data_IF_460487428818
#
_entry.id   IF_460487428818
#
_cell.length_a   1.000
_cell.length_b   1.000
_cell.length_c   1.000
_cell.angle_alpha   90.00
_cell.angle_beta   90.00
_cell.angle_gamma   90.00
#
_symmetry.space_group_name_H-M   'P 1'
#
loop_
_entity.id
_entity.type
_entity.pdbx_description
1 polymer ?
#
# COMPACT_ATOMS: atom_id res chain seq x y z
N UNK A 1 -32.42 -22.90 -34.04
CA UNK A 1 -33.74 -22.21 -32.90
C UNK A 1 -33.33 -23.31 -31.87
N UNK A 2 -33.23 -23.10 -30.86
CA UNK A 2 -33.27 -24.09 -29.43
C UNK A 2 -35.01 -24.37 -29.24
N UNK A 3 -35.95 -24.96 -29.68
CA UNK A 3 -36.99 -25.15 -29.56
C UNK A 3 -37.52 -25.40 -27.93
N UNK A 4 -36.70 -26.04 -27.31
CA UNK A 4 -37.09 -26.54 -25.78
C UNK A 4 -36.93 -25.60 -24.80
N UNK A 5 -35.26 -24.75 -24.74
CA UNK A 5 -34.90 -23.27 -24.74
C UNK A 5 -36.39 -22.49 -24.34
N UNK A 6 -36.91 -22.45 -25.94
CA UNK A 6 -38.11 -21.36 -25.97
C UNK A 6 -39.49 -21.89 -25.18
N UNK A 7 -39.78 -23.19 -25.13
CA UNK A 7 -40.98 -23.58 -24.41
C UNK A 7 -41.04 -23.48 -22.88
N UNK A 8 -39.61 -23.75 -22.32
CA UNK A 8 -39.44 -23.30 -21.05
C UNK A 8 -39.10 -21.85 -20.44
N UNK A 9 -38.84 -20.99 -21.77
CA UNK A 9 -39.18 -19.64 -21.15
C UNK A 9 -40.77 -19.17 -21.07
N UNK A 10 -41.43 -19.47 -22.27
CA UNK A 10 -42.59 -19.40 -22.54
C UNK A 10 -43.49 -19.37 -21.06
N UNK A 11 -43.20 -21.06 -20.51
CA UNK A 11 -43.72 -21.61 -19.31
C UNK A 11 -43.46 -20.64 -18.24
N UNK A 12 -41.99 -20.86 -17.91
CA UNK A 12 -41.40 -19.45 -16.69
C UNK A 12 -42.20 -18.34 -16.68
N UNK A 13 -42.04 -17.39 -17.76
CA UNK A 13 -42.78 -15.73 -18.51
C UNK A 13 -44.40 -15.76 -17.81
N UNK A 14 -45.30 -17.19 -18.04
CA UNK A 14 -46.33 -17.30 -17.87
C UNK A 14 -46.55 -17.61 -16.06
N UNK A 15 -45.81 -18.27 -15.67
CA UNK A 15 -46.17 -18.62 -14.30
C UNK A 15 -45.76 -17.33 -13.29
N UNK A 16 -44.73 -16.63 -13.52
CA UNK A 16 -44.54 -15.43 -13.05
C UNK A 16 -45.07 -14.37 -13.59
N UNK A 17 -46.28 -14.17 -14.45
CA UNK A 17 -47.16 -13.26 -15.09
C UNK A 17 -46.38 -12.18 -15.66
N UNK A 18 -45.14 -12.65 -16.26
CA UNK A 18 -44.38 -11.40 -17.16
C UNK A 18 -45.51 -10.37 -18.30
N UNK A 19 -44.83 -9.11 -17.92
CA UNK A 19 -45.44 -8.46 -18.94
C UNK A 19 -44.79 -8.37 -20.48
N UNK A 20 -45.55 -8.00 -21.38
CA UNK A 20 -44.93 -7.99 -23.02
C UNK A 20 -43.52 -6.87 -22.95
N UNK A 21 -43.41 -6.09 -22.35
CA UNK A 21 -42.20 -4.89 -21.96
C UNK A 21 -41.16 -6.18 -21.26
N UNK A 22 -41.46 -6.41 -20.15
CA UNK A 22 -40.32 -7.20 -19.72
C UNK A 22 -39.81 -8.60 -20.73
N UNK A 23 -40.64 -9.18 -21.27
CA UNK A 23 -40.50 -10.02 -22.21
C UNK A 23 -38.98 -9.55 -23.69
N UNK A 24 -39.74 -8.08 -24.04
CA UNK A 24 -39.23 -7.68 -24.99
C UNK A 24 -37.71 -6.95 -24.46
N UNK A 25 -38.14 -6.94 -22.95
CA UNK A 25 -36.47 -6.41 -22.52
C UNK A 25 -34.86 -7.78 -22.66
N UNK A 26 -36.02 -8.42 -22.13
CA UNK A 26 -35.36 -10.01 -21.61
C UNK A 26 -34.87 -10.22 -23.44
N UNK A 27 -35.43 -10.03 -24.53
CA UNK A 27 -34.67 -10.54 -25.71
C UNK A 27 -34.05 -9.07 -25.80
N UNK A 28 -34.11 -8.40 -26.01
CA UNK A 28 -33.11 -7.17 -26.23
C UNK A 28 -31.82 -7.02 -25.46
N UNK A 29 -32.05 -7.27 -24.47
CA UNK A 29 -30.67 -7.55 -22.98
C UNK A 29 -29.84 -8.87 -23.69
N UNK A 30 -30.67 -9.57 -24.12
CA UNK A 30 -29.79 -11.07 -24.21
C UNK A 30 -28.75 -10.80 -25.54
N UNK A 31 -29.08 -10.23 -26.34
CA UNK A 31 -28.24 -9.28 -27.36
C UNK A 31 -27.12 -9.49 -27.57
N UNK A 32 -26.52 -8.47 -26.09
CA UNK A 32 -24.98 -8.34 -26.41
C UNK A 32 -24.30 -9.58 -25.64
N UNK A 33 -24.90 -11.02 -25.47
CA UNK A 33 -23.89 -11.83 -25.28
C UNK A 33 -23.25 -12.57 -26.28
N UNK A 34 -22.33 -13.38 -26.62
CA UNK A 34 -21.44 -13.85 -27.40
C UNK A 34 -21.91 -15.75 -28.15
N UNK A 35 -22.08 -15.76 -26.98
CA UNK A 35 -22.55 -17.48 -27.25
C UNK A 35 -23.96 -17.58 -26.95
N UNK A 36 -24.96 -18.62 -28.19
CA UNK A 36 -26.05 -18.68 -28.37
C UNK A 36 -26.55 -19.26 -26.76
N UNK A 37 -25.63 -20.39 -26.17
CA UNK A 37 -25.57 -21.25 -25.13
C UNK A 37 -26.24 -20.03 -24.47
N UNK A 38 -25.33 -19.29 -23.89
CA UNK A 38 -25.45 -18.38 -22.75
C UNK A 38 -26.99 -16.97 -22.77
N UNK A 39 -26.69 -16.61 -23.98
CA UNK A 39 -28.25 -16.28 -24.82
C UNK A 39 -29.47 -16.66 -24.20
N UNK A 40 -29.73 -18.06 -24.87
CA UNK A 40 -31.03 -18.82 -23.92
C UNK A 40 -30.90 -19.31 -22.50
N UNK A 41 -29.75 -19.71 -22.14
CA UNK A 41 -29.25 -19.50 -20.69
C UNK A 41 -30.20 -18.16 -20.07
N UNK A 42 -29.49 -17.11 -20.31
CA UNK A 42 -29.81 -15.73 -19.54
C UNK A 42 -31.54 -15.42 -20.19
N UNK A 43 -31.74 -15.64 -21.33
CA UNK A 43 -33.04 -15.97 -21.15
C UNK A 43 -34.01 -16.69 -20.33
N UNK A 44 -33.39 -18.10 -20.15
CA UNK A 44 -35.04 -18.92 -19.08
C UNK A 44 -34.10 -18.61 -17.40
N UNK A 45 -33.16 -17.56 -17.15
CA UNK A 45 -33.24 -17.27 -16.20
C UNK A 45 -33.77 -15.92 -15.40
N UNK A 46 -33.97 -15.09 -16.86
CA UNK A 46 -34.72 -14.21 -16.52
C UNK A 46 -36.39 -14.33 -16.47
N UNK A 47 -36.87 -15.03 -17.42
CA UNK A 47 -38.01 -15.54 -17.45
C UNK A 47 -38.40 -16.51 -16.30
N UNK A 48 -37.93 -17.31 -15.41
CA UNK A 48 -37.75 -17.81 -14.20
C UNK A 48 -37.74 -16.78 -12.40
N UNK A 49 -37.41 -15.62 -13.13
CA UNK A 49 -37.10 -14.74 -11.76
C UNK A 49 -38.15 -14.18 -11.83
N UNK A 50 -38.97 -14.28 -10.70
CA UNK A 50 -40.10 -13.59 -9.99
C UNK A 50 -40.15 -11.91 -9.61
N UNK A 51 -41.05 -11.32 -10.12
CA UNK A 51 -41.09 -9.93 -9.37
C UNK A 51 -41.31 -8.82 -10.77
N UNK A 52 -41.33 -7.94 -10.52
CA UNK A 52 -41.28 -6.65 -11.60
C UNK A 52 -40.14 -6.44 -12.35
N UNK A 53 -40.27 -5.63 -13.69
CA UNK A 53 -39.52 -5.21 -14.37
C UNK A 53 -38.04 -4.30 -13.52
N UNK A 54 -38.50 -3.66 -12.99
CA UNK A 54 -37.09 -3.72 -11.92
C UNK A 54 -36.19 -4.54 -11.31
N UNK A 55 -36.82 -5.44 -10.88
CA UNK A 55 -36.27 -6.77 -10.48
C UNK A 55 -35.46 -7.92 -11.66
N UNK A 56 -36.31 -7.95 -12.77
CA UNK A 56 -35.76 -8.47 -13.89
C UNK A 56 -34.46 -7.77 -14.25
N UNK A 57 -34.57 -6.52 -14.61
CA UNK A 57 -33.32 -5.80 -14.70
C UNK A 57 -32.20 -5.81 -13.63
N UNK A 58 -32.42 -5.44 -12.11
CA UNK A 58 -31.58 -5.89 -11.46
C UNK A 58 -30.78 -7.80 -11.67
N UNK A 59 -31.57 -8.33 -12.04
CA UNK A 59 -31.39 -9.99 -12.06
C UNK A 59 -30.81 -10.25 -13.42
N UNK A 60 -30.76 -8.93 -14.32
CA UNK A 60 -30.20 -8.98 -15.77
C UNK A 60 -29.18 -8.71 -15.73
N UNK A 61 -28.32 -7.57 -14.76
CA UNK A 61 -27.29 -7.09 -14.66
C UNK A 61 -26.53 -7.68 -14.15
N UNK A 62 -26.60 -8.69 -13.05
CA UNK A 62 -25.82 -9.33 -12.57
C UNK A 62 -25.45 -10.61 -13.51
N UNK A 63 -26.66 -11.22 -13.91
CA UNK A 63 -26.40 -12.04 -15.07
C UNK A 63 -25.30 -12.20 -15.68
N UNK A 64 -25.22 -11.21 -16.48
CA UNK A 64 -24.52 -10.39 -17.85
C UNK A 64 -23.28 -10.17 -16.72
N UNK A 65 -23.12 -9.96 -15.80
CA UNK A 65 -21.53 -9.93 -15.14
C UNK A 65 -21.15 -11.50 -14.76
N UNK A 66 -21.59 -12.46 -14.35
CA UNK A 66 -21.52 -13.49 -14.59
C UNK A 66 -21.08 -14.44 -16.11
N UNK A 67 -21.99 -14.38 -17.22
CA UNK A 67 -21.48 -15.01 -19.13
C UNK A 67 -20.96 -13.99 -18.93
N UNK A 68 -20.66 -12.61 -18.86
CA UNK A 68 -19.69 -11.87 -19.83
C UNK A 68 -19.26 -11.16 -18.93
N UNK A 69 -18.29 -11.24 -17.97
CA UNK A 69 -17.17 -10.74 -17.20
C UNK A 69 -16.95 -9.35 -17.78
N UNK A 70 -16.74 -8.06 -17.33
CA UNK A 70 -16.30 -6.95 -18.21
C UNK A 70 -14.78 -6.96 -17.96
N UNK A 71 -13.98 -6.67 -19.44
CA UNK A 71 -13.06 -7.29 -19.45
C UNK A 71 -12.35 -6.41 -18.30
N UNK A 72 -11.25 -6.53 -18.32
CA UNK A 72 -9.95 -6.53 -17.01
C UNK A 72 -9.85 -4.66 -17.57
N UNK A 73 -9.59 -3.41 -16.96
CA UNK A 73 -9.29 -2.35 -17.12
C UNK A 73 -7.90 -2.79 -17.67
N UNK A 74 -7.46 -2.45 -19.11
CA UNK A 74 -6.32 -1.70 -19.29
C UNK A 74 -6.12 -0.12 -20.03
N UNK A 75 -4.22 -0.25 -19.56
CA UNK A 75 -4.34 1.04 -20.53
C UNK A 75 -4.78 1.34 -21.84
N UNK A 76 -5.27 2.28 -22.10
CA UNK A 76 -6.25 3.14 -22.66
C UNK A 76 -6.02 4.41 -23.09
N UNK A 77 -5.79 5.02 -24.36
CA UNK A 77 -6.17 6.05 -24.73
C UNK A 77 -7.56 5.93 -26.24
N UNK A 78 -8.68 6.84 -26.16
CA UNK A 78 -9.41 6.90 -26.98
C UNK A 78 -9.76 8.22 -27.07
N UNK A 79 -9.97 9.14 -28.36
CA UNK A 79 -10.81 10.93 -28.54
C UNK A 79 -12.39 10.48 -29.07
N UNK A 80 -13.17 11.33 -28.25
CA UNK A 80 -14.43 11.45 -28.72
C UNK A 80 -14.19 12.80 -29.50
N UNK A 81 -14.36 13.18 -30.60
CA UNK A 81 -14.05 14.32 -31.56
C UNK A 81 -16.11 14.72 -31.40
N UNK A 82 -15.85 16.02 -30.76
CA UNK A 82 -17.87 16.73 -30.50
C UNK A 82 -17.59 17.83 -31.57
N UNK A 83 -19.08 18.59 -31.90
CA UNK A 83 -19.11 19.54 -32.77
C UNK A 83 -18.03 20.84 -32.15
N UNK A 84 -18.28 21.83 -33.26
CA UNK A 84 -17.79 22.68 -33.30
C UNK A 84 -16.29 22.72 -32.83
N UNK A 85 -15.02 21.90 -32.76
CA UNK A 85 -13.93 21.74 -33.19
C UNK A 85 -13.50 21.26 -31.74
N UNK A 86 -14.67 20.79 -30.69
CA UNK A 86 -14.15 20.38 -29.54
C UNK A 86 -13.81 18.80 -29.93
N UNK A 87 -13.07 18.37 -28.41
CA UNK A 87 -12.60 16.96 -28.65
C UNK A 87 -12.41 16.81 -27.47
N UNK A 88 -12.44 15.43 -26.55
CA UNK A 88 -12.41 15.25 -25.46
C UNK A 88 -11.31 13.80 -25.99
N UNK A 89 -10.25 13.59 -24.88
CA UNK A 89 -9.14 12.36 -24.88
C UNK A 89 -9.41 12.11 -23.68
N UNK A 90 -10.07 10.35 -23.66
CA UNK A 90 -9.92 9.52 -22.28
C UNK A 90 -8.80 8.87 -22.21
N UNK A 91 -7.98 8.94 -21.31
CA UNK A 91 -7.00 8.35 -20.98
C UNK A 91 -7.18 7.41 -19.88
N UNK A 92 -7.01 6.12 -19.81
CA UNK A 92 -7.07 5.01 -18.98
C UNK A 92 -5.55 4.27 -18.72
N UNK A 93 -4.90 4.34 -17.25
CA UNK A 93 -4.26 4.13 -17.23
C UNK A 93 -3.78 4.07 -15.06
N UNK A 94 -3.15 3.91 -14.67
CA UNK A 94 -3.05 3.61 -12.95
C UNK A 94 -3.53 4.86 -12.03
N UNK A 95 -3.55 4.74 -12.01
CA UNK A 95 -4.16 5.57 -10.72
C UNK A 95 -3.05 6.70 -10.48
N UNK A 96 -1.73 5.99 -10.19
CA UNK A 96 -0.24 6.40 -9.44
C UNK A 96 0.34 7.51 -10.81
N UNK A 97 -0.75 7.19 -12.33
CA UNK A 97 0.26 7.51 -13.22
C UNK A 97 -0.82 8.96 -13.54
N UNK A 98 -2.15 8.40 -13.82
CA UNK A 98 -3.27 9.58 -14.15
C UNK A 98 -3.35 10.14 -13.08
N UNK A 99 -3.11 10.31 -12.21
CA UNK A 99 -3.49 11.46 -10.84
C UNK A 99 -2.98 12.38 -11.44
N UNK A 100 -1.21 12.60 -11.20
CA UNK A 100 -0.05 13.92 -11.83
C UNK A 100 -0.54 14.42 -12.82
N UNK A 101 -0.61 13.77 -13.45
CA UNK A 101 -1.62 13.99 -14.92
C UNK A 101 -2.82 14.96 -14.59
N UNK A 102 -3.43 14.21 -14.01
CA UNK A 102 -4.81 15.24 -14.06
C UNK A 102 -4.32 16.15 -12.98
N UNK A 103 -3.89 16.23 -12.10
CA UNK A 103 -3.59 17.18 -11.22
C UNK A 103 -3.00 18.28 -12.10
N UNK A 104 -2.00 18.59 -12.79
CA UNK A 104 -1.15 19.15 -13.75
C UNK A 104 -2.17 19.44 -14.59
N UNK A 105 -3.32 18.93 -15.15
CA UNK A 105 -4.00 19.55 -16.37
C UNK A 105 -5.60 20.06 -15.60
N UNK A 106 -5.95 19.67 -14.37
CA UNK A 106 -7.02 20.09 -13.91
C UNK A 106 -7.51 21.61 -13.83
N UNK A 107 -6.70 22.50 -13.58
CA UNK A 107 -6.89 23.60 -13.38
C UNK A 107 -7.10 24.33 -14.14
N UNK A 108 -6.17 24.51 -15.43
CA UNK A 108 -6.02 24.60 -17.31
C UNK A 108 -5.47 23.82 -18.17
N UNK A 109 -6.30 23.05 -18.31
CA UNK A 109 -6.17 22.01 -19.46
C UNK A 109 -5.64 22.25 -20.90
N UNK A 110 -5.82 24.07 -21.22
CA UNK A 110 -5.59 23.85 -22.75
C UNK A 110 -3.53 25.09 -22.25
N UNK A 111 -3.09 24.91 -21.24
CA UNK A 111 -1.67 25.35 -20.80
C UNK A 111 -0.96 24.20 -20.77
N UNK A 112 -1.77 23.10 -20.37
CA UNK A 112 -0.98 21.50 -20.17
C UNK A 112 -0.67 20.99 -21.51
N UNK A 113 -2.27 21.40 -22.46
CA UNK A 113 -1.65 20.65 -23.48
C UNK A 113 -0.97 21.40 -24.92
N UNK A 114 -0.61 22.53 -24.25
CA UNK A 114 0.16 23.48 -25.44
C UNK A 114 1.79 23.42 -24.22
N UNK A 115 2.05 22.70 -23.09
CA UNK A 115 2.86 22.11 -22.41
C UNK A 115 3.63 23.78 -22.01
N UNK A 116 3.03 23.97 -21.45
CA UNK A 116 3.49 25.71 -20.22
C UNK A 116 3.36 24.81 -19.40
N UNK A 117 3.24 23.90 -18.55
CA UNK A 117 3.00 23.82 -17.42
C UNK A 117 3.84 22.50 -16.98
N UNK A 118 4.66 22.29 -16.27
CA UNK A 118 5.73 21.07 -16.05
C UNK A 118 4.69 20.35 -14.45
N UNK A 119 4.80 19.00 -15.10
CA UNK A 119 4.14 17.72 -13.96
C UNK A 119 4.81 18.37 -12.66
N UNK A 120 4.19 18.81 -12.25
CA UNK A 120 4.54 18.97 -10.61
C UNK A 120 4.54 17.69 -9.98
N UNK A 121 5.98 17.08 -9.04
CA UNK A 121 5.80 16.22 -8.47
C UNK A 121 4.42 15.80 -7.93
N UNK A 122 3.54 14.85 -7.84
CA UNK A 122 2.70 14.63 -7.32
C UNK A 122 3.38 13.51 -6.22
N UNK A 123 3.30 14.39 -5.32
CA UNK A 123 4.03 13.20 -3.96
C UNK A 123 2.41 12.78 -3.57
N UNK A 124 2.05 11.32 -3.63
CA UNK A 124 1.54 10.55 -3.13
C UNK A 124 1.56 10.53 -1.28
N UNK A 125 0.60 11.39 -0.76
CA UNK A 125 0.34 10.88 0.60
C UNK A 125 -0.11 10.02 0.41
N UNK A 126 0.61 8.92 1.74
CA UNK A 126 -0.49 7.76 2.04
C UNK A 126 -1.11 8.38 3.06
N UNK A 127 -2.66 8.35 3.01
CA UNK A 127 -3.16 8.51 4.49
C UNK A 127 -3.80 7.03 5.05
N UNK A 128 -3.74 6.50 6.15
CA UNK A 128 -3.73 5.50 6.30
C UNK A 128 -5.14 5.98 7.40
N UNK A 129 -6.47 5.19 6.98
CA UNK A 129 -7.66 6.15 7.94
C UNK A 129 -7.94 4.98 8.85
N UNK A 130 -8.01 5.12 9.99
CA UNK A 130 -8.00 4.04 10.92
C UNK A 130 -9.76 4.72 11.67
N UNK A 131 -10.36 3.63 11.98
CA UNK A 131 -11.66 3.65 12.36
C UNK A 131 -11.47 3.53 14.11
N UNK A 132 -11.62 4.28 14.68
CA UNK A 132 -11.75 4.63 16.30
C UNK A 132 -12.63 2.76 17.14
N UNK A 133 -13.29 2.66 16.55
CA UNK A 133 -14.18 1.05 16.73
C UNK A 133 -14.85 1.51 18.15
N UNK A 134 -15.44 0.32 18.73
CA UNK A 134 -16.71 0.62 19.86
C UNK A 134 -15.99 1.19 21.11
N UNK A 135 -16.19 1.56 21.42
CA UNK A 135 -15.85 2.40 22.80
C UNK A 135 -17.43 2.10 23.87
N UNK A 136 -17.29 2.57 25.15
CA UNK A 136 -18.00 3.20 26.26
C UNK A 136 -18.55 4.47 26.02
N UNK A 137 -17.73 5.92 25.81
CA UNK A 137 -18.00 6.96 25.23
C UNK A 137 -16.51 7.39 24.64
N UNK A 138 -16.80 8.29 23.69
CA UNK A 138 -15.72 9.38 23.49
C UNK A 138 -15.45 10.89 23.43
N UNK A 139 -14.60 11.79 23.77
CA UNK A 139 -14.49 13.16 23.89
C UNK A 139 -13.75 13.61 22.76
N UNK A 140 -13.87 15.23 22.21
CA UNK A 140 -12.82 16.15 21.26
C UNK A 140 -12.72 17.14 22.45
N UNK A 141 -11.41 17.39 22.74
CA UNK A 141 -10.82 18.25 24.28
C UNK A 141 -10.59 19.96 23.34
N UNK A 142 -10.69 21.03 23.71
CA UNK A 142 -10.41 22.02 23.43
C UNK A 142 -9.11 22.07 22.27
N UNK A 143 -8.41 21.42 22.79
CA UNK A 143 -6.90 21.51 21.69
C UNK A 143 -7.09 20.82 20.68
N UNK A 144 -8.37 20.30 19.82
CA UNK A 144 -8.59 19.73 19.28
C UNK A 144 -8.31 18.21 19.17
N UNK A 145 -7.88 17.71 20.17
CA UNK A 145 -6.98 16.12 20.50
C UNK A 145 -7.98 15.26 20.45
N UNK A 146 -8.59 14.34 20.43
CA UNK A 146 -9.39 13.17 21.03
C UNK A 146 -9.29 11.91 21.87
N UNK A 147 -9.66 11.93 22.82
CA UNK A 147 -9.90 10.60 23.90
C UNK A 147 -11.23 9.58 23.41
N UNK A 148 -10.94 8.65 24.23
CA UNK A 148 -11.83 7.51 24.14
C UNK A 148 -11.79 7.22 26.00
N UNK A 149 -12.81 6.27 26.18
CA UNK A 149 -13.00 5.54 26.96
C UNK A 149 -13.00 3.76 27.29
N UNK A 150 -12.08 3.59 28.31
CA UNK A 150 -12.47 1.93 28.28
C UNK A 150 -13.43 1.85 29.37
N UNK A 151 -13.56 0.70 29.11
CA UNK A 151 -14.81 -0.39 29.76
C UNK A 151 -14.75 -0.59 31.34
N UNK A 152 -12.91 0.24 31.56
CA UNK A 152 -12.45 -0.05 32.86
C UNK A 152 -12.87 1.23 33.45
N UNK A 153 -13.26 2.26 32.61
CA UNK A 153 -13.29 3.74 33.29
C UNK A 153 -12.34 4.44 32.92
N UNK A 154 -11.12 3.84 32.30
CA UNK A 154 -9.74 4.75 31.84
C UNK A 154 -10.02 5.55 30.69
N UNK A 155 -9.45 6.70 30.62
CA UNK A 155 -9.22 7.25 29.39
C UNK A 155 -8.41 7.45 28.72
N UNK A 156 -8.28 7.14 27.33
CA UNK A 156 -7.29 6.85 26.18
C UNK A 156 -6.98 8.26 25.54
N UNK A 157 -5.86 8.91 25.20
CA UNK A 157 -5.97 9.84 23.72
C UNK A 157 -5.62 9.31 22.56
N UNK A 158 -6.27 10.04 21.62
CA UNK A 158 -6.17 9.14 20.14
C UNK A 158 -4.66 8.42 19.91
N UNK A 159 -3.58 9.57 20.30
CA UNK A 159 -2.35 8.58 20.02
C UNK A 159 -2.26 7.46 20.63
N UNK A 160 -2.65 7.29 22.44
CA UNK A 160 -2.51 6.03 22.89
C UNK A 160 -3.08 4.94 21.90
N UNK A 161 -4.38 5.25 21.48
CA UNK A 161 -5.63 4.52 20.86
C UNK A 161 -4.75 3.72 19.87
N UNK A 162 -4.07 4.41 19.13
CA UNK A 162 -3.56 4.26 17.75
C UNK A 162 -2.28 3.16 18.51
N UNK A 163 -1.86 3.58 18.78
CA UNK A 163 -0.87 3.15 19.08
C UNK A 163 -0.94 2.01 19.78
N UNK A 164 -1.83 1.32 20.75
CA UNK A 164 -2.64 0.12 21.01
C UNK A 164 -3.43 -0.53 19.84
N UNK A 165 -4.24 0.24 19.31
CA UNK A 165 -4.42 -1.01 18.06
C UNK A 165 -4.15 -1.60 17.04
N UNK A 166 -2.55 -0.39 16.97
CA UNK A 166 -1.85 -0.82 15.54
C UNK A 166 -0.38 -1.78 16.40
N UNK A 167 -0.64 -1.97 17.60
CA UNK A 167 0.25 -3.13 18.61
C UNK A 167 -0.43 -4.63 18.12
N UNK A 168 -1.44 -4.39 17.71
CA UNK A 168 -2.24 -5.25 17.21
C UNK A 168 -2.22 -5.99 15.95
N UNK A 169 -1.38 -5.03 14.93
CA UNK A 169 -1.26 -4.83 13.46
C UNK A 169 -0.46 -5.41 13.37
N UNK A 170 0.52 -5.80 14.02
CA UNK A 170 2.15 -6.12 13.83
C UNK A 170 3.38 -5.17 12.60
N UNK A 171 3.64 -5.49 11.55
CA UNK A 171 4.92 -4.70 10.66
C UNK A 171 4.41 -4.12 9.40
N UNK A 172 5.42 -3.20 8.98
CA UNK A 172 4.93 -2.31 7.82
C UNK A 172 6.27 -3.26 6.88
N UNK A 173 5.84 -3.94 5.98
CA UNK A 173 7.11 -4.54 5.20
C UNK A 173 7.02 -3.60 3.75
N UNK A 174 7.95 -2.75 3.30
CA UNK A 174 8.29 -2.29 2.06
C UNK A 174 9.02 -3.17 0.86
N UNK A 175 8.84 -3.64 0.30
CA UNK A 175 9.25 -4.42 -0.98
C UNK A 175 9.65 -4.04 -2.60
N UNK A 176 10.76 -3.72 -3.07
CA UNK A 176 10.84 -3.29 -4.35
C UNK A 176 11.15 -4.55 -4.75
N UNK A 177 10.46 -4.45 -6.36
CA UNK A 177 10.59 -5.10 -7.29
C UNK A 177 12.19 -5.31 -7.62
N UNK A 178 12.60 -3.90 -7.47
CA UNK A 178 14.47 -4.13 -8.69
C UNK A 178 15.06 -4.85 -7.39
N UNK A 179 14.88 -4.20 -6.30
CA UNK A 179 15.88 -4.17 -4.91
C UNK A 179 15.48 -5.01 -3.64
N UNK A 180 14.51 -5.92 -3.66
CA UNK A 180 14.27 -6.82 -2.96
C UNK A 180 13.25 -5.99 -1.93
N UNK A 181 13.36 -6.80 -0.06
CA UNK A 181 12.72 -5.79 0.94
C UNK A 181 13.88 -4.88 1.20
N UNK A 182 13.29 -3.75 1.37
CA UNK A 182 14.02 -2.16 1.11
C UNK A 182 13.82 -2.50 2.62
N UNK A 183 12.55 -2.05 3.26
CA UNK A 183 12.33 -1.91 4.68
C UNK A 183 11.43 -2.68 5.58
N UNK A 184 11.60 -2.92 7.04
CA UNK A 184 10.43 -3.66 7.77
C UNK A 184 10.31 -2.30 8.72
N UNK A 185 9.65 -1.62 9.01
CA UNK A 185 9.04 -0.79 9.84
C UNK A 185 8.49 -1.65 11.31
N UNK A 186 9.21 -1.21 12.23
CA UNK A 186 7.99 -1.59 13.57
C UNK A 186 7.67 -0.79 13.54
N UNK A 187 5.80 -0.81 14.13
CA UNK A 187 5.18 0.37 15.13
C UNK A 187 5.89 0.70 16.02
N UNK A 188 6.61 0.98 16.34
CA UNK A 188 7.38 1.64 17.38
C UNK A 188 8.49 2.85 18.10
N UNK A 189 8.33 3.41 18.30
CA UNK A 189 9.43 4.57 18.89
C UNK A 189 10.44 4.05 20.29
N UNK A 190 11.04 2.96 20.02
CA UNK A 190 11.64 2.72 21.13
C UNK A 190 12.90 2.74 21.08
N UNK A 191 13.49 3.21 22.85
CA UNK A 191 15.01 3.72 22.55
C UNK A 191 15.82 2.23 22.46
N UNK A 192 15.45 0.91 22.70
CA UNK A 192 16.19 0.08 22.97
C UNK A 192 15.42 -0.80 21.19
N UNK A 193 16.93 -1.35 21.02
CA UNK A 193 16.44 -2.43 19.85
C UNK A 193 15.91 -3.61 20.59
N UNK A 194 14.83 -4.34 19.86
CA UNK A 194 14.35 -5.74 19.90
C UNK A 194 14.62 -6.36 19.32
N UNK A 195 14.45 -7.80 19.77
CA UNK A 195 15.00 -8.49 19.28
C UNK A 195 15.26 -8.73 17.53
N UNK A 196 14.57 -8.65 16.72
CA UNK A 196 14.00 -8.14 15.17
C UNK A 196 15.66 -7.43 15.03
N UNK A 197 15.04 -6.68 15.14
CA UNK A 197 15.85 -5.13 14.88
C UNK A 197 17.71 -5.77 14.92
N UNK A 198 17.94 -6.19 16.06
CA UNK A 198 19.39 -6.87 16.69
C UNK A 198 19.73 -7.94 15.67
N UNK A 199 18.70 -8.76 15.22
CA UNK A 199 18.74 -10.16 14.45
C UNK A 199 19.23 -9.24 12.87
N UNK A 200 18.65 -8.19 12.41
CA UNK A 200 19.03 -7.76 11.06
C UNK A 200 20.40 -7.01 11.49
N UNK A 201 20.50 -5.90 12.08
CA UNK A 201 21.93 -5.56 12.47
C UNK A 201 22.71 -6.46 12.85
N UNK A 202 22.53 -8.05 12.44
CA UNK A 202 24.38 -9.13 12.72
C UNK A 202 24.28 -9.14 11.28
N UNK A 203 23.16 -8.64 9.99
CA UNK A 203 23.55 -8.53 8.72
C UNK A 203 24.89 -7.51 8.41
N UNK A 204 25.24 -6.34 9.17
CA UNK A 204 26.11 -5.24 9.21
C UNK A 204 27.44 -5.86 9.44
N UNK A 205 27.55 -7.09 10.50
CA UNK A 205 28.93 -7.48 11.17
C UNK A 205 28.47 -8.15 12.11
N UNK A 206 29.52 -9.26 12.76
CA UNK A 206 29.00 -10.46 13.58
C UNK A 206 29.62 -10.07 15.10
N UNK A 207 31.02 -8.81 15.24
CA UNK A 207 31.72 -8.56 15.80
C UNK A 207 31.35 -7.17 15.97
N UNK A 208 32.61 -6.05 17.18
CA UNK A 208 31.88 -4.97 17.56
C UNK A 208 33.09 -4.20 16.34
N UNK A 209 31.80 -3.48 15.77
CA UNK A 209 32.07 -2.95 14.66
C UNK A 209 33.44 -1.12 15.09
N UNK A 210 34.09 -1.14 16.06
CA UNK A 210 35.31 -0.83 16.44
C UNK A 210 36.83 -1.42 16.03
N UNK A 211 37.38 -0.57 15.52
CA UNK A 211 38.86 -0.24 15.14
C UNK A 211 39.32 -2.00 15.50
N UNK A 212 40.14 -2.97 15.01
CA UNK A 212 40.55 -4.05 15.99
C UNK A 212 39.88 -4.62 17.02
N UNK A 213 38.89 -4.32 17.03
CA UNK A 213 38.08 -4.58 17.93
C UNK A 213 37.15 -6.88 17.58
N UNK A 214 37.03 -7.42 17.81
CA UNK A 214 36.73 -8.68 17.72
C UNK A 214 35.87 -9.50 18.65
N UNK A 215 35.08 -8.64 19.60
CA UNK A 215 34.39 -8.91 20.44
C UNK A 215 33.21 -9.43 19.60
N UNK A 216 32.26 -10.35 19.69
CA UNK A 216 31.20 -11.14 19.05
C UNK A 216 30.30 -9.69 19.14
N UNK A 217 29.36 -9.81 18.29
CA UNK A 217 27.90 -9.26 18.23
C UNK A 217 26.66 -9.91 19.74
N UNK A 218 26.80 -11.02 19.87
CA UNK A 218 26.59 -11.60 20.82
C UNK A 218 26.33 -10.91 22.84
N UNK A 219 27.66 -10.81 22.82
CA UNK A 219 28.42 -10.22 23.85
C UNK A 219 28.39 -8.53 23.56
N UNK A 220 27.93 -8.05 22.50
CA UNK A 220 28.13 -6.75 22.51
C UNK A 220 26.41 -5.67 22.63
N UNK A 221 26.66 -4.51 22.61
CA UNK A 221 25.00 -3.65 22.88
C UNK A 221 24.91 -3.05 21.58
N UNK A 222 23.70 -2.56 21.20
CA UNK A 222 23.04 -2.40 19.94
C UNK A 222 22.95 -0.45 20.50
N UNK A 223 24.39 0.05 19.88
CA UNK A 223 24.62 1.48 20.18
C UNK A 223 24.22 2.19 18.66
N UNK A 224 23.50 3.27 18.91
CA UNK A 224 23.40 4.35 18.02
C UNK A 224 24.52 5.38 17.77
N UNK A 225 24.44 5.67 16.53
CA UNK A 225 25.50 6.35 15.32
C UNK A 225 25.41 7.39 16.04
N UNK A 226 24.03 8.01 15.61
CA UNK A 226 23.52 9.69 16.42
C UNK A 226 22.78 8.80 17.48
N UNK A 227 23.67 9.57 18.50
CA UNK A 227 22.93 9.29 20.15
C UNK A 227 21.56 9.34 20.30
N UNK A 228 20.76 8.82 20.91
CA UNK A 228 19.27 8.83 20.92
C UNK A 228 19.27 10.23 22.00
N UNK A 229 19.60 10.18 22.84
CA UNK A 229 19.51 11.66 23.65
C UNK A 229 19.61 13.03 22.80
N UNK A 230 20.14 13.05 21.65
CA UNK A 230 20.60 14.07 20.63
C UNK A 230 18.98 13.71 19.00
N UNK A 231 17.90 12.94 19.91
CA UNK A 231 17.10 12.52 18.37
C UNK A 231 17.40 11.65 17.46
N UNK A 232 18.78 10.04 17.86
CA UNK A 232 18.61 9.59 16.98
C UNK A 232 17.29 8.45 17.55
N UNK A 233 17.03 8.23 15.63
CA UNK A 233 16.01 7.10 15.73
C UNK A 233 16.61 5.56 15.93
N UNK A 234 15.72 4.60 16.69
CA UNK A 234 16.11 3.32 16.74
C UNK A 234 15.75 2.28 15.81
N UNK A 235 17.02 2.41 14.71
CA UNK A 235 16.76 2.14 13.19
C UNK A 235 18.29 1.51 12.85
N UNK A 236 17.87 0.53 11.73
CA UNK A 236 19.09 -0.18 11.18
C UNK A 236 20.13 0.95 10.25
N UNK A 237 19.66 2.06 10.18
CA UNK A 237 20.41 2.87 9.55
C UNK A 237 21.53 3.62 10.79
N UNK A 238 21.04 3.90 11.71
CA UNK A 238 21.12 4.73 13.14
C UNK A 238 22.04 3.70 14.07
N UNK A 239 21.95 2.69 13.72
CA UNK A 239 22.49 1.13 14.64
C UNK A 239 23.67 0.22 14.00
N UNK A 240 24.86 0.19 15.15
CA UNK A 240 25.75 -0.79 15.06
C UNK A 240 25.99 -1.51 16.28
N UNK A 241 26.96 -2.52 16.10
CA UNK A 241 27.37 -3.18 17.12
C UNK A 241 28.48 -2.86 18.04
N UNK A 242 28.84 -2.21 19.08
CA UNK A 242 30.02 -2.33 20.28
C UNK A 242 29.40 -2.91 21.23
N UNK A 243 30.98 -3.51 21.55
CA UNK A 243 31.12 -3.86 23.10
C UNK A 243 30.94 -3.08 23.91
N UNK A 244 30.40 -3.25 25.81
CA UNK A 244 30.27 -2.50 26.38
C UNK A 244 31.82 -1.58 26.52
N UNK A 245 32.80 -1.72 26.76
CA UNK A 245 34.10 -0.59 26.40
C UNK A 245 34.14 0.34 25.35
N UNK A 246 33.98 -0.24 24.32
CA UNK A 246 34.03 0.66 23.29
C UNK A 246 32.45 1.53 22.81
N UNK A 247 31.43 1.16 23.17
CA UNK A 247 30.14 1.44 23.28
C UNK A 247 30.27 3.34 24.24
N UNK A 248 30.96 2.94 25.28
CA UNK A 248 31.25 4.27 26.65
C UNK A 248 32.30 4.92 25.59
N UNK A 249 32.93 4.63 24.85
CA UNK A 249 34.35 5.07 24.47
C UNK A 249 34.19 6.20 22.90
N UNK A 250 32.89 5.83 22.45
CA UNK A 250 32.49 6.53 21.31
C UNK A 250 32.21 7.97 21.70
N UNK A 251 32.43 8.74 20.55
CA UNK A 251 32.19 10.02 20.30
C UNK A 251 33.08 10.77 21.55
N UNK A 252 34.20 10.08 22.58
CA UNK A 252 35.32 10.75 23.11
C UNK A 252 35.94 11.41 22.62
N UNK A 253 36.64 12.68 22.68
CA UNK A 253 37.45 13.62 21.77
C UNK A 253 39.06 12.92 21.20
N UNK A 254 39.44 11.77 22.00
CA UNK A 254 40.69 11.27 21.43
C UNK A 254 40.33 9.90 20.99
N UNK A 255 39.38 8.76 21.02
CA UNK A 255 38.69 7.67 20.72
C UNK A 255 38.43 7.75 19.07
N UNK A 256 37.47 8.76 18.58
CA UNK A 256 37.22 8.36 17.39
C UNK A 256 35.53 8.25 17.47
N UNK A 257 34.50 7.64 16.61
CA UNK A 257 33.28 7.66 16.45
C UNK A 257 32.94 6.68 15.32
N UNK A 258 31.68 5.88 15.60
CA UNK A 258 30.98 4.84 14.56
C UNK A 258 30.18 6.07 13.44
N UNK A 259 30.52 5.48 12.32
CA UNK A 259 29.70 6.31 11.41
C UNK A 259 28.84 5.46 10.21
N UNK A 260 28.21 5.53 9.42
CA UNK A 260 27.56 4.96 8.19
C UNK A 260 27.67 5.44 7.20
N UNK A 261 28.20 5.00 5.81
CA UNK A 261 28.74 5.88 5.04
C UNK A 261 28.40 4.87 4.11
N UNK A 262 27.69 5.44 3.19
CA UNK A 262 27.10 4.92 1.32
C UNK A 262 26.29 3.14 2.24
N UNK A 263 26.01 3.30 3.28
CA UNK A 263 25.44 2.09 3.68
C UNK A 263 26.01 1.33 4.16
N UNK A 264 27.58 1.54 4.81
CA UNK A 264 28.55 0.42 5.16
C UNK A 264 28.74 1.29 6.75
N UNK A 265 28.69 0.32 7.74
CA UNK A 265 29.07 1.18 9.09
C UNK A 265 30.44 1.23 9.12
N UNK A 266 31.23 2.25 9.53
CA UNK A 266 32.93 2.56 9.45
C UNK A 266 32.92 3.40 10.84
N UNK A 267 34.16 2.90 11.28
CA UNK A 267 35.21 3.87 12.68
C UNK A 267 35.64 4.97 12.05
N UNK A 268 35.23 6.13 12.58
CA UNK A 268 35.78 7.19 12.33
C UNK A 268 37.08 7.53 13.26
N UNK A 269 38.57 7.41 12.71
CA UNK A 269 39.26 8.20 13.53
C UNK A 269 39.02 9.92 14.12
N UNK A 270 39.74 10.11 15.31
CA UNK A 270 39.29 11.40 15.65
C UNK A 270 40.33 12.48 14.73
N UNK A 271 40.82 11.94 13.72
CA UNK A 271 41.76 12.82 12.93
C UNK A 271 40.87 12.84 11.38
N UNK A 272 39.63 12.05 11.74
CA UNK A 272 38.97 11.78 10.54
C UNK A 272 38.83 11.02 9.46
N UNK A 273 40.27 9.87 9.60
CA UNK A 273 40.21 9.08 8.56
C UNK A 273 39.13 8.11 8.72
N UNK A 274 38.66 7.53 7.95
CA UNK A 274 37.39 6.11 7.80
C UNK A 274 38.18 4.93 7.38
N UNK A 275 37.63 4.20 8.49
CA UNK A 275 38.02 2.80 8.40
C UNK A 275 36.98 1.85 8.26
N UNK A 276 36.66 0.92 6.99
CA UNK A 276 35.31 0.30 7.27
C UNK A 276 35.36 -1.02 7.84
N UNK A 277 34.04 -1.66 8.64
CA UNK A 277 34.30 -2.05 9.87
C UNK A 277 32.71 -3.26 9.49
N UNK A 278 31.70 -2.30 8.63
CA UNK A 278 30.59 -3.43 8.07
C UNK A 278 30.74 -3.60 6.96
N UNK A 279 30.20 -4.97 6.72
CA UNK A 279 29.41 -5.46 5.49
C UNK A 279 29.54 -4.16 4.46
N UNK A 280 29.76 -4.80 3.00
CA UNK A 280 29.59 -3.74 1.81
C UNK A 280 28.79 -4.12 0.91
N UNK A 281 27.53 -4.51 1.46
CA UNK A 281 26.43 -4.92 0.68
C UNK A 281 26.00 -5.05 -0.66
N UNK A 282 26.47 -3.58 -0.72
CA UNK A 282 26.57 -2.93 -2.58
C UNK A 282 27.39 -3.56 -3.50
N UNK A 283 28.60 -4.62 -2.67
CA UNK A 283 29.84 -5.15 -3.34
C UNK A 283 29.16 -6.12 -4.86
N UNK A 284 29.22 -5.74 -5.88
CA UNK A 284 28.94 -6.64 -6.78
C UNK A 284 29.98 -7.90 -6.81
N UNK A 285 30.75 -8.11 -6.39
CA UNK A 285 32.17 -9.24 -6.24
C UNK A 285 30.58 -10.41 -5.64
N UNK A 286 30.63 -9.79 -4.46
CA UNK A 286 29.77 -11.01 -3.10
C UNK A 286 28.60 -11.93 -3.35
N UNK A 287 28.03 -10.70 -4.78
CA UNK A 287 26.67 -11.79 -5.24
C UNK A 287 27.39 -13.02 -5.78
N UNK A 288 28.28 -13.32 -6.35
CA UNK A 288 29.36 -14.74 -6.93
C UNK A 288 30.26 -15.20 -6.37
N UNK A 289 30.41 -14.66 -4.97
CA UNK A 289 30.88 -15.82 -4.19
C UNK A 289 30.36 -16.69 -3.22
N UNK A 290 29.13 -17.44 -4.24
CA UNK A 290 28.15 -18.47 -3.15
C UNK A 290 28.16 -19.07 -3.71
#
# INVERSE_FOLDING_TARGET
RNRKAQAACVAAARENAHRLDTLAYIARSSRSLDSDKDRWHYRQKLCETEGDMRTVVKRAKALKKELKPPAPRAPKASVTFHDKGWSTVHITGRTTDILPVYRAAKDDPQAWLNNTRSTGDASITTVLNMDIGDFAQWRMRDDGEVEVQLTNGEWLRGAELVNRKLRAAGYIALISATDGPVNLYPVKLERHANRELRALMSADGTTCAWKDCNQPADFSEAHHIQEWSKGGATEVENMCWLCTYHNRQNGRPNRGRMQRVGGQIMWQSPKGYLTPRGIKHTDPARRHAR
#
